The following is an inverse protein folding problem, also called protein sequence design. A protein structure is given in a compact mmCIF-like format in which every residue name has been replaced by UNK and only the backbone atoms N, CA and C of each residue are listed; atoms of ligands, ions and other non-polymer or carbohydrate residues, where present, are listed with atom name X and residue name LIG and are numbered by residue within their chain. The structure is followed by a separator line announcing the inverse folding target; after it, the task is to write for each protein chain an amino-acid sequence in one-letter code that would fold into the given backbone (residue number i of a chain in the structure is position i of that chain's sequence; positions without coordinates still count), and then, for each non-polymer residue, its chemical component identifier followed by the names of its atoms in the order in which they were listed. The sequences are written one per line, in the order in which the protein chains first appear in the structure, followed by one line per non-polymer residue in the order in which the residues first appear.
data_IF_317106986027
#
_entry.id   IF_317106986027
#
_cell.length_a   1.000
_cell.length_b   1.000
_cell.length_c   1.000
_cell.angle_alpha   90.00
_cell.angle_beta   90.00
_cell.angle_gamma   90.00
#
_symmetry.space_group_name_H-M   'P 1'
#
loop_
_entity.id
_entity.type
_entity.pdbx_description
1 polymer ?
#
# COMPACT_ATOMS: atom_id res chain seq x y z
N UNK A 1 20.45 11.97 22.16
CA UNK A 1 19.09 12.33 21.72
C UNK A 1 18.96 12.67 20.29
N UNK A 2 18.32 11.24 19.74
CA UNK A 2 17.94 11.62 18.20
C UNK A 2 16.66 11.80 17.92
N UNK A 3 16.39 12.36 16.80
CA UNK A 3 14.81 13.11 16.36
C UNK A 3 14.08 11.29 16.05
N UNK A 4 13.08 11.94 16.78
CA UNK A 4 12.02 11.14 15.92
C UNK A 4 11.02 11.53 15.01
N UNK A 5 12.09 11.38 13.73
CA UNK A 5 11.33 11.37 12.33
C UNK A 5 10.03 10.90 12.23
N UNK A 6 8.69 11.36 13.03
CA UNK A 6 7.71 10.63 12.61
C UNK A 6 7.38 11.01 10.80
N UNK A 7 7.27 9.50 10.52
CA UNK A 7 6.96 9.63 9.01
C UNK A 7 5.19 10.61 8.80
N UNK A 8 5.56 11.56 8.16
CA UNK A 8 4.39 12.33 7.66
C UNK A 8 3.39 11.48 7.19
N UNK A 9 2.08 11.56 7.93
CA UNK A 9 0.96 10.31 7.70
C UNK A 9 0.63 11.11 6.57
N UNK A 10 0.63 10.42 5.37
CA UNK A 10 0.26 10.65 4.23
C UNK A 10 -0.96 11.35 4.17
N UNK A 11 -1.65 12.45 3.68
CA UNK A 11 -2.65 12.91 3.70
C UNK A 11 -3.17 11.81 2.44
N UNK A 12 -4.21 11.12 2.84
CA UNK A 12 -5.19 10.04 1.95
C UNK A 12 -6.42 10.44 2.01
N UNK A 13 -6.57 10.81 3.42
CA UNK A 13 -7.79 10.61 4.48
C UNK A 13 -8.57 12.30 3.77
N UNK A 14 -7.89 13.28 3.70
CA UNK A 14 -8.22 14.45 3.17
C UNK A 14 -8.65 14.43 1.42
N UNK A 15 -7.81 13.75 0.85
CA UNK A 15 -8.09 13.51 -0.83
C UNK A 15 -9.36 12.65 -1.23
N UNK A 16 -10.30 12.38 -0.40
CA UNK A 16 -11.16 10.97 -0.18
C UNK A 16 -12.36 12.19 -0.08
N UNK A 17 -12.60 12.96 0.70
CA UNK A 17 -13.40 14.05 0.73
C UNK A 17 -13.46 14.67 0.00
N UNK A 18 -12.60 15.39 -0.87
CA UNK A 18 -12.27 16.40 -2.03
C UNK A 18 -12.95 15.77 -3.09
N UNK A 19 -12.44 14.67 -3.24
CA UNK A 19 -13.25 13.96 -4.66
C UNK A 19 -14.80 13.71 -4.65
N UNK A 20 -15.30 14.02 -3.23
CA UNK A 20 -16.80 13.37 -3.02
C UNK A 20 -17.55 15.00 -3.07
N UNK A 21 -17.06 15.90 -3.20
CA UNK A 21 -17.54 17.09 -3.35
C UNK A 21 -17.74 17.60 -5.00
N UNK A 22 -16.75 16.87 -5.64
CA UNK A 22 -16.60 17.29 -7.41
C UNK A 22 -17.69 16.84 -8.16
N UNK A 23 -17.78 15.27 -7.29
CA UNK A 23 -19.18 14.63 -8.00
C UNK A 23 -20.84 14.91 -7.82
N UNK A 24 -20.84 15.78 -6.79
CA UNK A 24 -22.22 16.42 -6.40
C UNK A 24 -22.37 17.54 -7.00
N UNK A 25 -22.23 17.58 -8.00
CA UNK A 25 -22.62 18.92 -9.32
C UNK A 25 -23.74 18.47 -9.94
N UNK A 26 -24.55 19.41 -9.85
CA UNK A 26 -25.88 19.09 -10.22
C UNK A 26 -26.04 19.60 -12.05
N UNK A 27 -25.95 18.51 -12.35
CA UNK A 27 -26.52 18.62 -13.62
C UNK A 27 -27.63 17.85 -14.21
N UNK A 28 -28.82 18.64 -14.03
CA UNK A 28 -29.81 18.07 -14.80
C UNK A 28 -29.85 17.14 -15.86
N UNK A 29 -30.32 16.30 -16.23
CA UNK A 29 -31.05 15.59 -17.29
C UNK A 29 -31.34 14.04 -16.44
N UNK A 30 -32.73 13.40 -17.18
CA UNK A 30 -33.51 12.81 -16.24
C UNK A 30 -32.60 11.32 -16.74
N UNK A 31 -31.39 11.12 -16.64
CA UNK A 31 -30.67 9.89 -16.42
C UNK A 31 -30.98 9.57 -14.85
N UNK A 32 -31.44 8.19 -14.57
CA UNK A 32 -31.01 7.79 -12.94
C UNK A 32 -29.38 8.01 -12.57
N UNK A 33 -29.22 7.91 -10.87
CA UNK A 33 -28.26 7.66 -10.94
C UNK A 33 -28.18 7.05 -9.62
N UNK A 34 -26.75 5.79 -9.78
CA UNK A 34 -27.20 5.12 -8.67
C UNK A 34 -25.82 4.83 -7.93
N UNK A 35 -25.84 5.46 -6.91
CA UNK A 35 -24.55 5.72 -5.85
C UNK A 35 -24.99 4.14 -4.63
N UNK A 36 -23.95 3.70 -4.69
CA UNK A 36 -23.92 2.78 -3.70
C UNK A 36 -22.71 2.60 -3.15
N UNK A 37 -22.24 2.34 -1.50
CA UNK A 37 -21.05 2.30 -0.88
C UNK A 37 -21.35 2.03 0.30
N UNK A 38 -19.84 1.49 0.77
CA UNK A 38 -20.10 0.96 2.60
C UNK A 38 -18.26 1.27 2.33
N UNK A 39 -18.19 2.02 4.05
CA UNK A 39 -17.01 1.97 5.02
C UNK A 39 -17.39 1.62 6.18
N UNK A 40 -16.14 0.80 6.03
CA UNK A 40 -15.84 -0.19 7.27
C UNK A 40 -15.15 0.76 8.11
N UNK A 41 -14.67 0.82 9.28
CA UNK A 41 -13.88 1.54 10.60
C UNK A 41 -13.64 0.04 11.76
N UNK A 42 -12.73 -0.69 11.78
CA UNK A 42 -12.27 -1.69 12.52
C UNK A 42 -11.06 -1.51 13.15
N UNK A 43 -11.55 -1.17 14.67
CA UNK A 43 -10.13 -1.13 15.56
C UNK A 43 -10.88 -3.14 16.24
N UNK A 44 -8.27 -2.89 15.90
CA UNK A 44 -7.92 -4.24 16.23
C UNK A 44 -7.50 -3.83 17.53
N UNK A 45 -7.32 -5.36 18.07
CA UNK A 45 -6.38 -5.48 19.31
C UNK A 45 -6.01 -6.97 19.14
N UNK A 46 -4.88 -6.49 18.62
CA UNK A 46 -3.60 -7.95 18.65
C UNK A 46 -2.77 -8.38 18.90
N UNK A 47 -2.90 -9.56 19.67
CA UNK A 47 -1.61 -9.99 20.85
C UNK A 47 -1.00 -11.18 19.97
N UNK A 48 0.50 -11.18 19.54
CA UNK A 48 1.22 -12.38 19.05
C UNK A 48 1.83 -12.89 20.02
N UNK A 49 2.12 -14.14 20.43
CA UNK A 49 3.05 -14.83 21.10
C UNK A 49 3.80 -15.69 19.81
N UNK A 50 5.15 -15.17 20.13
CA UNK A 50 6.23 -15.95 19.03
C UNK A 50 6.67 -14.94 18.23
N UNK A 51 7.30 -15.39 16.85
CA UNK A 51 8.18 -14.53 15.89
C UNK A 51 6.91 -13.50 15.44
N UNK A 52 6.81 -12.58 15.60
CA UNK A 52 6.04 -11.43 15.06
C UNK A 52 6.13 -11.19 13.17
N UNK A 53 7.60 -11.29 13.14
CA UNK A 53 7.69 -11.57 11.76
C UNK A 53 6.82 -12.31 10.88
N UNK A 54 7.12 -13.53 11.29
CA UNK A 54 6.22 -14.46 10.59
C UNK A 54 4.95 -14.69 10.73
N UNK A 55 4.56 -14.29 11.81
CA UNK A 55 2.59 -13.64 11.70
C UNK A 55 2.36 -12.69 10.58
N UNK A 56 3.24 -11.54 10.52
CA UNK A 56 3.01 -10.86 9.31
C UNK A 56 4.05 -10.88 8.46
N UNK A 57 4.22 -12.15 7.74
CA UNK A 57 4.92 -11.97 7.12
C UNK A 57 4.79 -11.55 5.63
N UNK A 58 3.78 -11.39 5.28
CA UNK A 58 2.72 -10.63 3.72
C UNK A 58 1.64 -9.84 4.73
N UNK A 59 1.56 -9.37 5.68
CA UNK A 59 0.43 -8.24 5.80
C UNK A 59 1.08 -7.59 6.88
N UNK A 60 -0.16 -6.36 7.27
CA UNK A 60 0.59 -5.27 8.53
C UNK A 60 -1.02 -5.52 9.57
N UNK A 61 -0.74 -6.74 10.50
CA UNK A 61 -1.84 -6.84 11.50
C UNK A 61 -1.40 -6.48 12.30
N UNK A 62 -1.72 -5.28 13.08
CA UNK A 62 -1.21 -4.67 14.82
C UNK A 62 -2.36 -4.12 15.24
N UNK A 63 -2.43 -4.00 16.33
CA UNK A 63 -3.19 -3.16 17.75
C UNK A 63 -3.68 -1.49 16.48
N UNK A 64 -4.22 -0.96 16.63
CA UNK A 64 -4.94 0.12 15.89
C UNK A 64 -5.98 -0.14 15.16
N UNK A 65 -6.05 1.09 14.37
CA UNK A 65 -7.63 1.36 13.49
C UNK A 65 -7.42 1.06 11.97
N UNK A 66 -8.23 0.30 11.57
CA UNK A 66 -8.16 0.32 9.93
C UNK A 66 -8.90 0.51 9.31
N UNK A 67 -9.50 0.89 8.10
CA UNK A 67 -10.44 0.70 7.35
C UNK A 67 -10.78 0.06 6.32
N UNK A 68 -11.93 0.05 5.69
CA UNK A 68 -12.10 -0.72 4.13
C UNK A 68 -13.16 0.29 3.00
N UNK A 69 -13.45 0.69 1.95
CA UNK A 69 -14.28 1.11 1.62
C UNK A 69 -14.52 0.52 0.45
N UNK A 70 -15.96 0.94 -0.21
CA UNK A 70 -16.26 0.37 -1.73
C UNK A 70 -17.53 1.71 -1.67
N UNK A 71 -16.90 1.36 -3.28
CA UNK A 71 -17.86 2.81 -3.72
C UNK A 71 -18.88 1.90 -4.96
N UNK A 72 -19.54 2.17 -5.85
CA UNK A 72 -20.08 2.38 -6.71
C UNK A 72 -20.53 3.24 -7.44
N UNK A 73 -20.75 3.57 -8.24
CA UNK A 73 -21.39 4.48 -9.23
C UNK A 73 -22.19 4.11 -10.18
N UNK A 74 -23.28 4.24 -10.81
CA UNK A 74 -23.50 4.09 -12.18
C UNK A 74 -24.78 5.61 -12.43
N UNK A 75 -24.58 5.61 -14.06
CA UNK A 75 -25.55 6.46 -14.81
C UNK A 75 -25.24 6.39 -16.86
N UNK A 76 -27.25 5.35 -16.43
CA UNK A 76 -27.48 4.75 -17.54
C UNK A 76 -26.56 3.86 -18.27
N UNK A 77 -25.60 4.01 -18.88
CA UNK A 77 -24.61 2.40 -19.62
C UNK A 77 -23.13 2.97 -18.80
N UNK A 78 -23.26 4.24 -18.10
CA UNK A 78 -21.50 4.31 -17.54
C UNK A 78 -21.45 3.58 -16.27
N UNK A 79 -20.50 3.30 -16.23
CA UNK A 79 -20.21 2.36 -14.34
C UNK A 79 -18.43 3.18 -13.87
N UNK A 80 -18.49 3.50 -12.31
CA UNK A 80 -17.52 3.39 -11.71
C UNK A 80 -17.27 3.01 -10.34
N UNK A 81 -16.40 2.31 -9.93
CA UNK A 81 -16.06 1.37 -9.32
C UNK A 81 -14.79 1.97 -8.24
N UNK A 82 -15.30 2.10 -7.44
CA UNK A 82 -13.45 2.35 -6.16
C UNK A 82 -13.35 1.78 -5.15
N UNK A 83 -12.83 1.07 -4.59
CA UNK A 83 -12.39 0.41 -3.49
C UNK A 83 -11.07 0.58 -2.81
N UNK A 84 -11.24 0.67 -1.35
CA UNK A 84 -9.88 0.48 -0.71
C UNK A 84 -9.91 -0.31 0.80
N UNK A 85 -9.09 -1.13 0.54
CA UNK A 85 -8.55 -2.17 1.73
C UNK A 85 -7.83 -1.73 2.33
N UNK A 86 -7.66 -1.77 3.88
CA UNK A 86 -6.68 -1.95 4.94
C UNK A 86 -6.12 -0.45 4.93
N UNK A 87 -6.92 0.70 4.60
CA UNK A 87 -6.68 1.98 4.54
C UNK A 87 -5.65 2.20 5.61
N UNK A 88 -4.37 2.78 5.25
CA UNK A 88 -3.69 3.45 6.17
C UNK A 88 -2.41 2.20 6.64
N UNK A 89 -2.20 1.34 6.23
CA UNK A 89 -1.42 0.09 6.88
C UNK A 89 -0.53 -0.26 5.32
N UNK A 90 0.21 -0.63 5.78
CA UNK A 90 1.68 -1.61 5.34
C UNK A 90 1.13 -2.36 3.94
N UNK A 91 0.00 -2.88 4.40
CA UNK A 91 -0.45 -4.41 3.23
C UNK A 91 -1.87 -3.60 2.88
N UNK A 92 -2.02 -1.98 2.09
CA UNK A 92 -3.02 -1.28 1.60
C UNK A 92 -3.57 -1.43 0.07
N UNK A 93 -4.41 -1.69 -0.35
CA UNK A 93 -4.41 -2.21 -1.56
C UNK A 93 -5.92 -0.77 -2.22
N UNK A 94 -6.12 -0.46 -2.95
CA UNK A 94 -7.08 0.63 -4.01
C UNK A 94 -7.05 0.10 -4.91
N UNK A 95 -8.06 -0.08 -5.42
CA UNK A 95 -8.81 -0.19 -6.85
C UNK A 95 -9.47 0.72 -7.19
N UNK A 96 -9.51 1.34 -8.72
CA UNK A 96 -10.23 2.10 -9.46
C UNK A 96 -10.81 1.28 -10.45
N UNK A 97 -12.10 1.12 -11.22
CA UNK A 97 -12.37 0.70 -12.41
C UNK A 97 -13.55 1.73 -12.79
N UNK A 98 -13.73 1.88 -14.25
CA UNK A 98 -15.14 2.60 -14.59
C UNK A 98 -14.66 2.22 -15.99
N UNK A 99 -16.11 2.95 -16.64
CA UNK A 99 -16.22 2.96 -18.32
C UNK A 99 -17.80 3.40 -18.60
N UNK A 100 -18.03 2.70 -19.63
CA UNK A 100 -19.08 2.56 -21.04
C UNK A 100 -19.01 0.72 -21.08
N UNK A 101 -20.28 0.64 -20.88
CA UNK A 101 -20.93 -1.01 -20.45
C UNK A 101 -20.72 -1.24 -22.39
N UNK A 102 -20.31 -2.18 -22.24
CA UNK A 102 -19.88 -2.63 -24.07
C UNK A 102 -19.47 -1.79 -25.32
N UNK A 103 -18.24 -0.53 -25.02
CA UNK A 103 -17.71 0.37 -25.69
C UNK A 103 -16.37 0.62 -25.23
N UNK A 104 -16.01 0.74 -23.41
CA UNK A 104 -14.55 1.38 -23.34
C UNK A 104 -14.57 0.63 -21.86
N UNK A 105 -13.43 0.46 -21.13
CA UNK A 105 -13.44 0.17 -19.78
C UNK A 105 -11.70 0.44 -19.37
N UNK A 106 -11.75 1.25 -18.19
CA UNK A 106 -10.46 1.22 -17.54
C UNK A 106 -10.24 0.99 -16.53
N UNK A 107 -8.65 0.68 -15.89
CA UNK A 107 -8.49 -0.01 -14.67
C UNK A 107 -7.50 0.72 -13.70
N UNK A 108 -7.28 1.12 -12.72
CA UNK A 108 -6.24 1.09 -11.56
C UNK A 108 -6.06 0.63 -10.69
N UNK A 109 -5.07 0.34 -10.14
CA UNK A 109 -5.03 -0.49 -9.17
C UNK A 109 -3.65 -0.44 -8.90
N UNK A 110 -3.55 -0.05 -7.33
CA UNK A 110 -2.42 0.39 -6.25
C UNK A 110 -2.48 -0.62 -5.25
N UNK A 111 -1.21 -1.57 -4.79
CA UNK A 111 -1.14 -2.76 -4.01
C UNK A 111 0.26 -2.75 -3.48
N UNK A 112 0.03 -2.63 -2.21
CA UNK A 112 1.20 -2.80 -1.15
C UNK A 112 1.45 -4.13 -0.02
N UNK A 113 2.24 -4.87 -0.15
CA UNK A 113 2.53 -5.69 0.41
C UNK A 113 4.10 -5.73 0.77
N UNK A 114 4.14 -6.17 2.26
CA UNK A 114 5.47 -6.22 3.29
C UNK A 114 5.79 -7.49 3.08
N UNK A 115 6.98 -7.53 3.09
CA UNK A 115 7.89 -9.15 2.86
C UNK A 115 8.33 -9.07 4.68
N UNK A 116 8.14 -9.43 5.46
CA UNK A 116 8.94 -9.54 7.07
C UNK A 116 9.65 -10.77 7.08
N UNK A 117 11.23 -10.57 7.37
CA UNK A 117 11.76 -11.74 7.42
C UNK A 117 12.26 -11.70 8.60
N UNK A 118 12.27 -11.10 9.75
CA UNK A 118 12.45 -10.87 11.30
C UNK A 118 12.88 -9.36 11.81
N UNK A 119 12.01 -9.39 12.61
CA UNK A 119 12.01 -7.85 13.31
C UNK A 119 12.98 -8.21 14.76
N UNK A 120 13.76 -8.84 14.34
CA UNK A 120 15.20 -8.81 15.31
C UNK A 120 16.69 -9.03 15.15
N UNK A 121 16.64 -8.76 13.32
CA UNK A 121 17.68 -9.00 13.13
C UNK A 121 18.97 -7.72 13.77
N UNK A 122 20.44 -8.48 14.15
CA UNK A 122 21.12 -7.64 14.38
C UNK A 122 22.43 -7.50 13.76
N UNK A 123 23.10 -6.93 13.61
CA UNK A 123 24.42 -6.32 12.99
C UNK A 123 25.58 -5.55 13.86
N UNK A 124 26.94 -6.08 13.53
CA UNK A 124 27.71 -5.52 13.91
C UNK A 124 27.96 -3.86 13.12
N UNK A 125 27.87 -4.23 12.06
CA UNK A 125 28.06 -2.91 10.72
C UNK A 125 26.59 -1.54 11.38
N UNK A 126 27.37 0.05 11.12
CA UNK A 126 27.11 0.87 11.12
C UNK A 126 26.94 1.08 9.70
N UNK A 127 25.57 2.17 9.79
CA UNK A 127 25.31 2.49 8.49
C UNK A 127 24.35 1.35 7.25
N UNK A 128 23.93 0.64 8.17
CA UNK A 128 22.82 -0.20 7.81
C UNK A 128 21.53 0.67 7.31
N UNK A 129 21.10 0.22 5.87
CA UNK A 129 20.07 0.95 5.61
C UNK A 129 20.40 1.87 4.61
N UNK A 130 21.66 2.36 4.33
CA UNK A 130 22.39 3.01 3.70
C UNK A 130 23.32 2.33 2.45
N UNK A 131 23.85 3.49 1.66
CA UNK A 131 24.90 2.26 0.53
C UNK A 131 26.11 2.34 0.95
N UNK A 132 26.20 2.77 2.74
CA UNK A 132 27.87 2.33 2.72
C UNK A 132 27.73 1.61 4.05
N UNK A 133 28.66 0.77 4.42
CA UNK A 133 28.56 0.05 5.70
C UNK A 133 29.83 0.04 5.92
N UNK A 134 29.94 0.47 7.65
CA UNK A 134 31.57 0.99 8.23
C UNK A 134 30.85 -0.01 9.44
N UNK A 135 32.26 -0.55 10.04
CA UNK A 135 32.21 -1.46 11.65
C UNK A 135 33.71 -1.00 12.48
N UNK A 136 33.22 -1.23 13.71
CA UNK A 136 33.98 -0.94 14.59
C UNK A 136 35.41 -2.12 14.61
N UNK A 137 36.66 -1.71 14.38
CA UNK A 137 37.75 -2.98 14.12
C UNK A 137 38.20 -3.27 15.65
N UNK A 138 38.21 -5.05 16.38
CA UNK A 138 38.13 -5.13 17.48
C UNK A 138 39.10 -6.36 18.11
N UNK A 139 40.57 -6.06 18.33
CA UNK A 139 41.30 -4.64 18.56
C UNK A 139 41.30 -4.24 17.68
N UNK A 140 41.81 -2.73 18.22
CA UNK A 140 41.86 -1.83 16.92
C UNK A 140 43.06 -2.43 16.33
N UNK A 141 43.76 -3.19 16.30
CA UNK A 141 44.97 -3.41 15.44
C UNK A 141 44.52 -4.95 14.22
N UNK A 142 43.83 -5.22 14.91
CA UNK A 142 43.41 -6.50 13.74
C UNK A 142 42.57 -6.71 12.56
N UNK A 143 41.58 -5.71 12.52
CA UNK A 143 40.41 -4.98 11.41
C UNK A 143 39.46 -6.09 11.85
N UNK A 144 38.99 -6.66 12.78
CA UNK A 144 37.93 -7.72 13.21
C UNK A 144 36.96 -7.69 13.61
N UNK A 145 35.52 -7.40 13.25
CA UNK A 145 34.91 -7.36 13.50
C UNK A 145 34.49 -7.52 15.20
N UNK A 146 33.43 -6.73 15.71
CA UNK A 146 32.81 -7.28 17.07
C UNK A 146 32.22 -8.21 17.69
N UNK A 147 33.46 -9.34 18.22
CA UNK A 147 32.68 -10.42 18.45
C UNK A 147 31.55 -10.37 20.30
N UNK A 148 31.27 -9.43 20.46
CA UNK A 148 30.51 -8.91 21.49
C UNK A 148 28.92 -8.88 21.03
N UNK A 149 28.13 -9.84 20.86
CA UNK A 149 26.60 -9.63 20.05
C UNK A 149 26.20 -8.92 21.28
N UNK A 150 26.06 -8.50 22.46
CA UNK A 150 25.43 -7.32 22.96
C UNK A 150 26.13 -6.23 22.29
N UNK A 151 26.72 -5.62 21.52
CA UNK A 151 27.18 -4.46 21.04
C UNK A 151 26.32 -4.08 19.82
N UNK A 152 25.90 -5.04 18.98
CA UNK A 152 25.54 -4.89 17.90
C UNK A 152 24.08 -4.58 18.20
N UNK A 153 24.14 -3.55 17.03
CA UNK A 153 22.80 -3.10 16.03
C UNK A 153 21.37 -3.82 16.14
N UNK A 154 20.37 -3.44 16.63
CA UNK A 154 19.17 -4.50 16.04
C UNK A 154 18.35 -3.53 14.93
N UNK A 155 18.03 -4.57 13.76
CA UNK A 155 17.31 -3.46 12.75
C UNK A 155 15.92 -4.46 12.25
N UNK A 156 15.19 -4.05 11.90
CA UNK A 156 13.92 -4.90 11.32
C UNK A 156 14.50 -5.12 9.61
N UNK A 157 14.47 -6.07 9.24
CA UNK A 157 14.75 -6.71 8.23
C UNK A 157 13.38 -6.82 7.30
N UNK A 158 12.95 -6.31 6.81
CA UNK A 158 11.60 -6.25 5.60
C UNK A 158 12.05 -5.64 4.17
N UNK A 159 11.13 -6.22 3.33
CA UNK A 159 11.47 -5.58 1.81
C UNK A 159 9.64 -5.26 1.87
N UNK A 160 9.10 -3.93 1.08
CA UNK A 160 7.88 -3.26 0.95
C UNK A 160 8.09 -3.37 0.09
N UNK A 161 6.88 -4.44 -0.76
CA UNK A 161 6.67 -4.46 -2.29
C UNK A 161 5.19 -3.73 -2.53
N UNK A 162 5.60 -2.69 -3.57
CA UNK A 162 4.46 -1.80 -4.54
C UNK A 162 4.17 -1.53 -5.51
N UNK A 163 3.36 -1.91 -6.17
CA UNK A 163 2.96 -2.12 -7.67
C UNK A 163 1.75 -1.31 -8.00
N UNK A 164 1.66 -0.19 -9.18
CA UNK A 164 0.89 0.35 -9.72
C UNK A 164 0.47 -0.44 -10.85
N UNK A 165 -0.65 -0.60 -11.54
CA UNK A 165 -1.02 -1.40 -12.75
C UNK A 165 -2.35 -0.56 -12.95
N UNK A 166 -2.67 -0.34 -14.46
CA UNK A 166 -3.27 0.27 -14.74
C UNK A 166 -4.01 -0.15 -16.35
N UNK A 167 -4.84 -0.65 -17.16
CA UNK A 167 -5.62 -0.83 -18.14
C UNK A 167 -6.28 -0.09 -18.43
N UNK A 168 -6.34 -0.17 -20.38
CA UNK A 168 -7.44 0.33 -20.88
C UNK A 168 -7.80 -0.51 -21.95
N UNK A 169 -9.37 -0.28 -22.00
CA UNK A 169 -9.95 -1.36 -23.05
C UNK A 169 -11.17 -0.62 -23.72
N UNK A 170 -10.95 -1.06 -25.39
CA UNK A 170 -11.51 -0.22 -25.88
C UNK A 170 -12.47 -1.28 -27.05
N UNK A 171 -13.83 -1.63 -26.80
CA UNK A 171 -14.68 -2.43 -27.74
C UNK A 171 -15.11 -1.60 -28.98
N UNK A 172 -14.78 -2.37 -29.55
CA UNK A 172 -14.88 -1.44 -31.53
C UNK A 172 -16.52 -1.93 -32.12
N UNK A 173 -16.18 -3.28 -32.47
CA UNK A 173 -17.21 -4.21 -33.09
C UNK A 173 -16.83 -5.63 -32.43
N UNK A 174 -18.02 -6.00 -32.50
CA UNK A 174 -17.98 -7.70 -31.71
C UNK A 174 -17.71 -8.19 -33.18
N UNK A 175 -16.49 -9.27 -32.99
CA UNK A 175 -16.04 -9.94 -31.69
C UNK A 175 -14.33 -8.70 -31.52
N UNK A 176 -13.95 -7.72 -32.41
CA UNK A 176 -12.93 -6.98 -31.94
C UNK A 176 -12.81 -5.66 -31.37
N UNK A 177 -11.51 -6.30 -30.43
CA UNK A 177 -11.50 -5.14 -29.31
C UNK A 177 -9.52 -5.12 -29.27
N UNK A 178 -9.89 -3.67 -28.79
CA UNK A 178 -8.14 -3.43 -28.44
C UNK A 178 -7.91 -3.26 -26.61
N UNK A 179 -6.37 -3.93 -26.12
CA UNK A 179 -6.81 -4.15 -24.86
C UNK A 179 -5.20 -3.84 -24.39
N UNK A 180 -4.67 -2.90 -23.30
CA UNK A 180 -3.72 -2.08 -23.12
C UNK A 180 -3.53 -2.20 -21.82
N UNK A 181 -2.36 -3.10 -21.14
CA UNK A 181 -2.17 -2.53 -19.59
C UNK A 181 -0.48 -2.48 -19.33
N UNK A 182 -0.11 -1.96 -18.72
CA UNK A 182 0.60 -1.39 -18.02
C UNK A 182 0.89 -1.68 -16.43
N UNK A 183 2.34 -1.89 -15.70
CA UNK A 183 2.36 -2.56 -14.53
C UNK A 183 3.78 -2.27 -14.26
N UNK A 184 4.05 -1.14 -13.35
CA UNK A 184 5.38 -1.31 -12.29
C UNK A 184 5.16 -1.46 -11.31
N UNK A 185 6.32 -2.12 -10.85
CA UNK A 185 6.49 -2.56 -9.65
C UNK A 185 7.82 -1.70 -8.57
N UNK A 186 7.74 -1.87 -7.73
CA UNK A 186 8.56 -1.07 -7.13
C UNK A 186 9.01 -1.93 -5.80
N UNK A 187 10.32 -2.40 -4.90
CA UNK A 187 10.71 -2.55 -4.26
C UNK A 187 11.85 -1.85 -3.11
N UNK A 188 11.31 -1.88 -1.83
CA UNK A 188 12.19 -1.44 -0.72
C UNK A 188 12.76 -1.98 0.51
N UNK A 189 13.91 -1.74 0.79
CA UNK A 189 14.31 -2.86 2.16
C UNK A 189 15.63 -2.11 2.07
#
# INVERSE_FOLDING_TARGET
MYDRGGDPMKSSVFLVGLLFSLLASPNAFAEERKLSGEITVSPLYVEVKGEKAKFNEYRDLHTGVTGDFGFQYEKGNYYLDLAGLNVGRKDQKYELQGGKWGSFKYDFTYDQIPHNFTTTAKTFYSGFGGNTLTYRPQPPSAFLPDTNFSSWSSFDYSVQRTQYAGGFKLDLFKPFFFDVSLSKEMRKG
#
